data_IF_421343425478
#
_entry.id   IF_421343425478
#
_cell.length_a   1.000
_cell.length_b   1.000
_cell.length_c   1.000
_cell.angle_alpha   90.00
_cell.angle_beta   90.00
_cell.angle_gamma   90.00
#
_symmetry.space_group_name_H-M   'P 1'
#
loop_
_entity.id
_entity.type
_entity.pdbx_description
1 polymer ?
#
# COMPACT_ATOMS: atom_id res chain seq x y z
N UNK A 1 13.32 -17.75 -6.85
CA UNK A 1 13.85 -16.57 -7.57
C UNK A 1 12.31 -15.77 -7.92
N UNK A 2 11.18 -16.04 -7.56
CA UNK A 2 10.17 -14.96 -7.76
C UNK A 2 10.11 -13.86 -7.05
N UNK A 3 10.52 -14.19 -5.56
CA UNK A 3 10.04 -12.90 -4.76
C UNK A 3 11.93 -12.05 -4.92
N UNK A 4 12.65 -12.60 -5.16
CA UNK A 4 14.14 -12.07 -4.83
C UNK A 4 13.99 -11.04 -6.39
N UNK A 5 13.09 -11.56 -7.91
CA UNK A 5 13.19 -10.82 -8.88
C UNK A 5 12.46 -9.41 -8.97
N UNK A 6 11.26 -9.89 -7.68
CA UNK A 6 10.30 -8.39 -7.83
C UNK A 6 10.73 -7.48 -6.14
N UNK A 7 12.49 -7.90 -6.13
CA UNK A 7 12.29 -6.89 -5.34
C UNK A 7 11.70 -7.09 -3.93
N UNK A 8 11.03 -8.59 -3.66
CA UNK A 8 10.54 -8.18 -1.92
C UNK A 8 10.97 -9.08 -0.67
N UNK A 9 12.63 -9.69 -0.94
CA UNK A 9 13.29 -10.01 -0.19
C UNK A 9 14.70 -9.37 0.39
N UNK A 10 15.20 -8.13 -0.83
CA UNK A 10 16.20 -7.63 -1.30
C UNK A 10 15.85 -6.41 -2.10
N UNK A 11 16.69 -5.63 -1.87
CA UNK A 11 16.96 -4.48 -3.51
C UNK A 11 18.12 -4.13 -3.85
N UNK A 12 18.51 -4.03 -5.05
CA UNK A 12 19.44 -2.99 -5.19
C UNK A 12 19.79 -1.71 -5.55
N UNK A 13 20.43 -0.93 -5.14
CA UNK A 13 20.69 0.70 -5.05
C UNK A 13 21.72 0.60 -5.56
N UNK A 14 22.20 1.22 -6.34
CA UNK A 14 24.22 1.33 -7.27
C UNK A 14 24.74 0.44 -7.02
N UNK A 15 24.10 -1.00 -7.01
CA UNK A 15 24.88 -2.28 -7.06
C UNK A 15 25.03 -2.49 -5.50
N UNK A 16 24.71 -2.06 -4.43
CA UNK A 16 24.20 -2.06 -2.98
C UNK A 16 22.96 -2.81 -2.50
N UNK A 17 23.28 -4.03 -1.59
CA UNK A 17 22.18 -4.81 -0.99
C UNK A 17 21.66 -3.99 -0.40
N UNK A 18 20.18 -3.93 -0.09
CA UNK A 18 19.20 -3.21 0.93
C UNK A 18 18.37 -4.22 1.29
N UNK A 19 17.89 -4.46 2.74
CA UNK A 19 16.88 -4.90 2.99
C UNK A 19 15.39 -4.18 2.88
N UNK A 20 14.60 -4.62 2.53
CA UNK A 20 13.38 -4.18 1.75
C UNK A 20 12.58 -3.92 2.55
N UNK A 21 12.64 -3.99 4.13
CA UNK A 21 11.71 -3.91 5.22
C UNK A 21 12.45 -2.27 6.05
N UNK A 22 13.30 -2.19 5.22
CA UNK A 22 13.71 -0.52 5.69
C UNK A 22 13.07 0.56 4.69
N UNK A 23 13.14 0.02 3.20
CA UNK A 23 12.44 0.99 2.12
C UNK A 23 11.51 2.36 2.63
N UNK A 24 10.02 1.53 2.86
CA UNK A 24 9.46 2.28 3.47
C UNK A 24 9.91 3.57 4.29
N UNK A 25 10.54 3.40 5.58
CA UNK A 25 11.01 4.29 6.59
C UNK A 25 11.82 5.03 5.80
N UNK A 26 13.02 4.72 5.25
CA UNK A 26 13.63 5.25 4.50
C UNK A 26 13.21 6.28 3.22
N UNK A 27 12.44 6.16 3.01
CA UNK A 27 11.55 7.30 1.89
C UNK A 27 11.13 8.04 2.71
N UNK A 28 10.45 7.70 3.73
CA UNK A 28 9.41 8.32 4.34
C UNK A 28 10.47 9.83 5.53
N UNK A 29 11.25 9.37 5.69
CA UNK A 29 12.55 10.13 6.21
C UNK A 29 13.50 11.39 5.41
N UNK A 30 14.06 10.74 4.05
CA UNK A 30 13.70 11.81 3.08
C UNK A 30 12.65 12.61 2.70
N UNK A 31 11.53 12.22 2.29
CA UNK A 31 10.77 13.02 2.00
C UNK A 31 10.53 14.29 3.01
N UNK A 32 10.79 13.95 4.58
CA UNK A 32 10.75 15.40 5.36
C UNK A 32 12.05 15.92 5.36
N UNK A 33 13.29 15.68 5.38
CA UNK A 33 14.14 16.17 5.04
C UNK A 33 14.17 17.03 3.78
N UNK A 34 13.85 16.90 2.98
CA UNK A 34 13.81 17.83 1.17
C UNK A 34 12.00 18.43 1.34
N UNK A 35 11.17 17.88 2.14
CA UNK A 35 9.62 18.58 1.98
C UNK A 35 9.02 18.02 0.74
N UNK A 36 9.13 16.89 0.73
CA UNK A 36 8.63 16.12 -0.56
C UNK A 36 7.11 15.15 -0.45
N UNK A 37 6.30 15.12 -1.04
CA UNK A 37 5.31 13.92 -0.37
C UNK A 37 5.79 12.31 -0.28
N UNK A 38 5.39 11.51 0.31
CA UNK A 38 5.70 10.24 0.25
C UNK A 38 4.99 9.43 -1.01
N UNK A 39 5.94 8.26 -1.50
CA UNK A 39 4.64 7.32 -2.70
C UNK A 39 3.37 7.17 -1.95
N UNK A 40 3.56 6.27 -0.61
CA UNK A 40 2.54 5.88 0.46
C UNK A 40 2.06 6.74 1.70
N UNK A 41 1.17 8.17 1.25
CA UNK A 41 0.49 8.81 2.70
C UNK A 41 -0.72 8.47 2.97
N UNK A 42 -1.23 9.17 3.39
CA UNK A 42 -3.14 9.70 3.88
C UNK A 42 -4.06 8.81 2.78
N UNK A 43 -3.89 9.74 1.65
CA UNK A 43 -5.09 9.27 0.76
C UNK A 43 -4.26 7.58 0.32
N UNK A 44 -3.48 7.20 -0.06
CA UNK A 44 -3.06 5.70 -0.76
C UNK A 44 -3.55 4.75 0.99
N UNK A 45 -3.12 5.08 2.08
CA UNK A 45 -3.65 4.12 3.06
C UNK A 45 -4.83 4.16 3.35
N UNK A 46 -5.84 5.12 2.92
CA UNK A 46 -7.51 5.03 3.32
C UNK A 46 -7.56 4.19 2.32
N UNK A 47 -7.36 4.39 0.98
CA UNK A 47 -7.40 3.50 0.06
C UNK A 47 -7.29 1.80 -0.16
N UNK A 48 -6.22 1.58 0.53
CA UNK A 48 -5.71 0.42 0.82
C UNK A 48 -6.85 -0.24 2.13
N UNK A 49 -6.97 0.81 2.96
CA UNK A 49 -7.94 0.52 4.46
C UNK A 49 -9.08 -0.09 4.01
N UNK A 50 -9.84 1.02 3.02
CA UNK A 50 -11.26 0.41 2.77
C UNK A 50 -10.98 -0.86 1.21
N UNK A 51 -10.40 -1.10 0.81
CA UNK A 51 -9.69 -2.23 0.09
C UNK A 51 -9.72 -3.26 0.55
N UNK A 52 -9.21 -3.40 1.90
CA UNK A 52 -8.91 -4.64 3.05
C UNK A 52 -10.43 -4.91 3.95
N UNK A 53 -11.11 -3.75 3.97
CA UNK A 53 -12.49 -3.85 4.57
C UNK A 53 -13.72 -4.37 3.57
N UNK A 54 -13.41 -3.70 2.61
CA UNK A 54 -14.39 -4.40 1.21
C UNK A 54 -14.19 -6.13 1.15
N UNK A 55 -12.91 -6.42 1.27
CA UNK A 55 -12.60 -8.00 1.12
C UNK A 55 -12.82 -8.85 2.53
N UNK A 56 -13.01 -8.14 3.46
CA UNK A 56 -13.45 -8.60 4.38
C UNK A 56 -14.92 -8.66 4.62
N UNK A 57 -15.53 -7.70 4.45
CA UNK A 57 -16.71 -8.29 4.08
C UNK A 57 -17.44 -8.70 3.05
N UNK A 58 -17.20 -8.84 2.01
CA UNK A 58 -17.10 -9.96 0.90
C UNK A 58 -16.64 -11.03 1.21
N UNK A 59 -16.19 -11.32 2.05
CA UNK A 59 -15.72 -12.88 2.56
C UNK A 59 -16.86 -13.16 3.06
N UNK A 60 -17.38 -12.60 4.14
CA UNK A 60 -17.71 -12.86 5.16
C UNK A 60 -20.02 -12.96 5.05
N UNK A 61 -19.64 -12.09 3.44
CA UNK A 61 -21.15 -12.12 3.19
C UNK A 61 -21.38 -12.96 1.53
N UNK A 62 -20.21 -13.20 1.20
CA UNK A 62 -19.96 -14.40 0.05
C UNK A 62 -20.48 -13.46 -1.24
N UNK A 63 -21.04 -12.09 -1.23
CA UNK A 63 -21.01 -10.79 -2.25
C UNK A 63 -20.20 -9.82 -2.89
N UNK A 64 -19.78 -9.45 -3.66
CA UNK A 64 -19.54 -8.63 -4.37
C UNK A 64 -19.56 -7.11 -3.93
N UNK A 65 -18.42 -6.58 -3.19
CA UNK A 65 -18.60 -5.37 -2.60
C UNK A 65 -18.04 -4.21 -3.60
N UNK A 66 -18.58 -3.01 -3.49
CA UNK A 66 -17.95 -1.88 -4.56
C UNK A 66 -17.90 -0.85 -3.39
N UNK A 67 -17.54 0.37 -3.34
CA UNK A 67 -16.88 1.59 -2.75
C UNK A 67 -17.37 2.72 -3.69
N UNK A 68 -18.54 2.98 -2.74
CA UNK A 68 -19.25 4.41 -3.33
C UNK A 68 -18.37 5.83 -2.70
N UNK A 69 -17.80 6.70 -3.61
CA UNK A 69 -16.61 7.37 -3.60
C UNK A 69 -17.70 8.45 -2.92
N UNK A 70 -18.53 8.75 -3.50
CA UNK A 70 -19.76 10.70 -3.25
C UNK A 70 -19.67 10.43 -1.69
N UNK A 71 -20.48 9.11 -1.05
CA UNK A 71 -21.01 8.72 0.02
C UNK A 71 -19.79 8.15 0.84
N UNK A 72 -19.09 7.92 0.50
CA UNK A 72 -17.94 7.14 1.41
C UNK A 72 -18.07 6.35 1.73
N UNK A 73 -18.90 5.02 1.43
CA UNK A 73 -19.86 3.93 1.56
C UNK A 73 -19.39 2.86 1.26
N UNK A 74 -19.26 1.61 1.76
CA UNK A 74 -19.34 0.23 0.88
C UNK A 74 -20.23 -0.29 0.66
N UNK A 75 -21.01 -0.69 -0.43
CA UNK A 75 -22.00 -1.09 -0.93
C UNK A 75 -22.35 -2.27 -1.19
N UNK A 76 -22.94 -2.81 -1.65
CA UNK A 76 -23.56 -4.02 -2.05
C UNK A 76 -24.39 -3.40 -3.80
N UNK A 77 -23.92 -3.81 -4.59
CA UNK A 77 -24.03 -3.91 -6.01
C UNK A 77 -26.07 -4.21 -5.87
#
# INVERSE_FOLDING_TARGET
>A
MYFAERGLLFSYVEGKRYNTTFLHIREWLECIRQGLKPSCGIDEAFEEAIAAHMGTRAFLEGKTMYWDKDKQKITKG
#
